data_IF_278391726759
#
_entry.id   IF_278391726759
#
_cell.length_a   1.000
_cell.length_b   1.000
_cell.length_c   1.000
_cell.angle_alpha   90.00
_cell.angle_beta   90.00
_cell.angle_gamma   90.00
#
_symmetry.space_group_name_H-M   'P 1'
#
loop_
_entity.id
_entity.type
_entity.pdbx_description
1 polymer ?
#
# COMPACT_ATOMS: atom_id res chain seq x y z
N UNK A 1 -15.07 5.70 10.79
CA UNK A 1 -14.38 4.38 10.28
C UNK A 1 -12.72 5.25 9.92
N UNK A 2 -11.44 4.21 9.35
CA UNK A 2 -10.67 5.05 9.30
C UNK A 2 -10.53 4.86 7.24
N UNK A 3 -9.41 5.88 6.93
CA UNK A 3 -9.95 6.53 5.61
C UNK A 3 -8.96 5.68 5.00
N UNK A 4 -9.43 5.11 4.56
CA UNK A 4 -8.51 4.47 3.17
C UNK A 4 -8.07 5.37 1.65
N UNK A 5 -6.91 5.14 1.57
CA UNK A 5 -6.07 6.27 0.06
C UNK A 5 -6.21 5.24 -0.78
N UNK A 6 -6.10 5.10 -1.71
CA UNK A 6 -5.69 4.45 -3.52
C UNK A 6 -3.74 4.94 -3.45
N UNK A 7 -3.49 3.60 -3.65
CA UNK A 7 -2.34 3.46 -3.87
C UNK A 7 -1.78 3.45 -5.15
N UNK A 8 -0.37 4.32 -4.71
CA UNK A 8 0.13 4.95 -6.39
C UNK A 8 0.68 3.88 -7.42
N UNK A 9 0.72 2.45 -6.61
CA UNK A 9 1.68 1.29 -7.24
C UNK A 9 0.52 0.77 -7.82
N UNK A 10 -0.09 0.15 -7.34
CA UNK A 10 -1.63 -0.82 -7.76
C UNK A 10 -2.76 -0.61 -7.82
N UNK A 11 -3.65 0.56 -7.54
CA UNK A 11 -4.60 1.41 -7.58
C UNK A 11 -5.43 0.85 -6.48
N UNK A 12 -4.85 -0.08 -5.60
CA UNK A 12 -6.11 -0.69 -4.27
C UNK A 12 -6.01 0.30 -3.68
N UNK A 13 -7.04 -0.27 -2.40
CA UNK A 13 -6.93 0.98 -1.39
C UNK A 13 -5.87 0.29 -0.35
N UNK A 14 -5.49 1.14 0.34
CA UNK A 14 -4.53 1.13 1.82
C UNK A 14 -4.49 1.85 2.68
N UNK A 15 -4.14 1.58 3.74
CA UNK A 15 -3.87 2.72 4.87
C UNK A 15 -3.09 3.54 4.87
N UNK A 16 -3.28 4.71 5.49
CA UNK A 16 -2.32 6.27 5.11
C UNK A 16 -1.28 5.84 6.04
N UNK A 17 0.40 6.22 5.49
CA UNK A 17 1.18 6.23 6.04
C UNK A 17 1.70 4.75 5.96
N UNK A 18 1.52 3.71 5.50
CA UNK A 18 1.58 2.29 5.76
C UNK A 18 1.45 1.48 4.39
N UNK A 19 2.34 0.50 4.03
CA UNK A 19 2.80 -0.08 2.94
C UNK A 19 1.23 -0.92 2.78
N UNK A 20 1.21 -1.08 1.22
CA UNK A 20 0.50 -1.47 0.81
C UNK A 20 0.01 -3.07 0.99
N UNK A 21 -1.02 -3.37 1.33
CA UNK A 21 -0.88 -4.70 2.19
C UNK A 21 -1.74 -5.62 0.84
N UNK A 22 -1.66 -5.26 -0.32
CA UNK A 22 -2.24 -5.62 -1.61
C UNK A 22 -0.79 -5.93 -1.94
N UNK A 23 -0.06 -4.92 -2.41
CA UNK A 23 1.31 -5.22 -3.52
C UNK A 23 2.39 -5.21 -2.87
N UNK A 24 2.34 -4.82 -1.68
CA UNK A 24 3.48 -4.33 -0.04
C UNK A 24 4.79 -3.19 -0.80
N UNK A 25 4.06 -2.36 -1.49
CA UNK A 25 4.96 -1.27 -2.16
C UNK A 25 4.28 0.05 -0.81
N UNK A 26 5.40 1.37 -0.12
CA UNK A 26 5.40 2.13 0.03
C UNK A 26 6.42 3.30 -0.15
N UNK A 27 5.60 4.03 -0.87
CA UNK A 27 6.75 5.48 -1.24
C UNK A 27 7.68 4.61 -2.71
N UNK A 28 7.11 3.59 -3.20
CA UNK A 28 7.92 2.98 -4.64
C UNK A 28 8.67 1.84 -4.47
N UNK A 29 9.05 1.64 -3.16
CA UNK A 29 9.59 0.67 -3.05
C UNK A 29 8.71 -0.24 -1.95
N UNK A 30 9.28 -1.60 -2.76
CA UNK A 30 8.73 -3.21 -2.00
C UNK A 30 9.24 -2.78 -0.71
N UNK A 31 8.56 -2.99 0.22
CA UNK A 31 8.69 -3.33 1.62
C UNK A 31 8.02 -4.39 2.00
N UNK A 32 7.24 -4.86 1.74
CA UNK A 32 6.36 -6.25 2.07
C UNK A 32 6.84 -7.10 1.22
N UNK A 33 7.79 -8.43 1.16
CA UNK A 33 8.20 -9.17 0.01
C UNK A 33 6.94 -10.41 0.43
N UNK A 34 5.60 -10.25 -0.79
CA UNK A 34 4.85 -11.67 -0.83
C UNK A 34 5.21 -12.87 -1.48
N UNK A 35 5.84 -13.53 -0.56
CA UNK A 35 6.15 -14.77 -1.02
C UNK A 35 5.28 -15.83 -1.67
#
# INVERSE_FOLDING_TARGET
>A
APTLVKCSNCGSFKLPHQACGNCGYYKGEEVIKKG
#
